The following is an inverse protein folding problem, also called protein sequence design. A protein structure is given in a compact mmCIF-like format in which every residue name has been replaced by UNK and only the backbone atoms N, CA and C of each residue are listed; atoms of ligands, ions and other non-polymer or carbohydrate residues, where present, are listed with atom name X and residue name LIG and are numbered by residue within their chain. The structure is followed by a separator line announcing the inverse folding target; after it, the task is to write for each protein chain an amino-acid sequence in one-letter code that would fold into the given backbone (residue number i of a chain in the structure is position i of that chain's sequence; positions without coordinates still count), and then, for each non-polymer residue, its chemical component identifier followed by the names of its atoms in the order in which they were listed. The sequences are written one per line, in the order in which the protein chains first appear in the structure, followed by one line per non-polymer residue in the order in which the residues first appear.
data_IF_601947680712
#
_entry.id   IF_601947680712
#
_cell.length_a   1.000
_cell.length_b   1.000
_cell.length_c   1.000
_cell.angle_alpha   90.00
_cell.angle_beta   90.00
_cell.angle_gamma   90.00
#
_symmetry.space_group_name_H-M   'P 1'
#
loop_
_entity.id
_entity.type
_entity.pdbx_description
1 polymer ?
#
# COMPACT_ATOMS: atom_id res chain seq x y z
N UNK A 1 4.74 7.47 -4.26
CA UNK A 1 3.58 7.20 -4.32
C UNK A 1 2.92 7.97 -5.23
N UNK A 2 2.00 7.02 -5.87
CA UNK A 2 1.70 8.00 -7.40
C UNK A 2 0.57 8.83 -7.05
N UNK A 3 1.12 10.37 -6.93
CA UNK A 3 -0.21 11.11 -7.02
C UNK A 3 -0.50 11.68 -7.83
N UNK A 4 -0.64 11.04 -9.07
CA UNK A 4 -1.62 10.98 -10.06
C UNK A 4 -2.48 10.09 -10.18
N UNK A 5 -2.51 9.05 -9.14
CA UNK A 5 -3.82 8.53 -8.94
C UNK A 5 -5.14 9.33 -8.97
N UNK A 6 -6.34 8.94 -8.78
CA UNK A 6 -7.63 9.82 -9.27
C UNK A 6 -7.91 10.21 -7.50
N UNK A 7 -8.02 9.18 -6.84
CA UNK A 7 -8.13 9.12 -5.25
C UNK A 7 -7.40 10.26 -4.26
N UNK A 8 -5.92 10.18 -5.19
CA UNK A 8 -4.51 10.73 -4.35
C UNK A 8 -4.38 12.34 -4.97
N UNK A 9 -5.29 12.69 -6.17
CA UNK A 9 -4.71 14.06 -6.67
C UNK A 9 -4.93 14.72 -5.34
N UNK A 10 -3.96 15.81 -5.61
CA UNK A 10 -3.51 16.85 -4.55
C UNK A 10 -3.58 16.35 -3.21
N UNK A 11 -3.77 14.79 -2.44
CA UNK A 11 -3.32 14.88 -1.45
C UNK A 11 -1.80 14.73 -0.99
N UNK A 12 -1.06 13.98 -2.00
CA UNK A 12 0.54 14.58 -2.22
C UNK A 12 1.29 15.41 -2.31
N UNK A 13 1.72 16.28 -1.34
CA UNK A 13 2.46 17.47 -1.60
C UNK A 13 3.91 17.72 -1.71
N UNK A 14 4.55 16.65 -1.48
CA UNK A 14 5.76 16.39 -1.71
C UNK A 14 6.37 15.38 -1.82
N UNK A 15 7.40 14.88 -2.81
CA UNK A 15 7.73 13.34 -2.74
C UNK A 15 8.91 13.45 -2.81
N UNK A 16 10.04 12.39 -2.24
CA UNK A 16 11.52 12.48 -2.57
C UNK A 16 11.69 10.90 -2.31
N UNK A 17 13.00 10.93 -3.11
CA UNK A 17 14.05 9.40 -2.92
C UNK A 17 15.12 9.60 -1.89
N UNK A 18 15.26 8.84 -0.94
CA UNK A 18 16.47 8.76 0.12
C UNK A 18 16.82 7.54 -0.59
N UNK A 19 16.99 6.85 -1.24
CA UNK A 19 17.47 5.77 -1.95
C UNK A 19 19.15 6.33 -2.10
N UNK A 20 20.06 5.70 -1.07
CA UNK A 20 21.22 5.74 -1.21
C UNK A 20 22.02 7.05 -0.81
N UNK A 21 21.25 7.64 0.07
CA UNK A 21 21.26 8.91 0.98
C UNK A 21 22.08 8.85 2.36
N UNK A 22 22.35 6.81 2.78
CA UNK A 22 23.10 6.75 3.25
C UNK A 22 23.15 7.65 5.30
N UNK A 23 21.59 7.55 5.60
CA UNK A 23 21.72 8.16 6.65
C UNK A 23 21.46 9.61 6.44
N UNK A 24 22.11 10.31 5.61
CA UNK A 24 21.69 11.81 5.26
C UNK A 24 20.30 12.27 5.05
N UNK A 25 19.90 13.56 5.39
CA UNK A 25 18.59 13.68 5.01
C UNK A 25 19.00 15.00 3.75
N UNK A 26 19.68 15.52 3.91
CA UNK A 26 20.42 15.95 2.86
C UNK A 26 20.51 15.34 1.57
N UNK A 27 20.55 14.76 1.44
CA UNK A 27 21.08 13.41 0.11
C UNK A 27 19.67 13.27 -0.41
N UNK A 28 19.34 13.21 0.26
CA UNK A 28 17.52 13.29 -0.19
C UNK A 28 17.10 13.77 -1.47
N UNK A 29 16.36 13.49 -2.72
CA UNK A 29 16.43 14.13 -4.15
C UNK A 29 15.05 13.98 -4.28
N UNK A 30 14.48 15.08 -4.74
CA UNK A 30 13.07 15.40 -5.45
C UNK A 30 12.84 13.99 -6.40
N UNK A 31 11.42 13.45 -6.42
CA UNK A 31 10.78 12.25 -7.07
C UNK A 31 10.45 10.89 -6.02
N UNK A 32 10.94 9.75 -6.26
CA UNK A 32 10.20 8.43 -5.97
C UNK A 32 9.00 8.34 -6.52
N UNK A 33 8.97 7.68 -7.41
CA UNK A 33 8.26 7.00 -8.33
C UNK A 33 7.62 5.40 -7.38
N UNK A 34 6.25 5.32 -7.12
CA UNK A 34 5.62 4.40 -6.44
C UNK A 34 6.14 3.00 -7.80
N UNK A 35 7.22 2.47 -7.86
CA UNK A 35 6.94 0.76 -8.88
C UNK A 35 6.28 -0.39 -8.28
N UNK A 36 6.05 -0.12 -7.02
CA UNK A 36 5.10 -1.68 -6.42
C UNK A 36 4.20 -1.32 -5.73
N UNK A 37 3.45 -0.32 -5.73
CA UNK A 37 2.31 0.08 -5.12
C UNK A 37 2.09 -0.04 -3.59
N UNK A 38 2.77 -0.44 -3.21
CA UNK A 38 2.23 -0.64 -1.63
C UNK A 38 2.36 0.41 -0.87
N UNK A 39 3.17 1.97 -1.16
CA UNK A 39 3.33 3.39 -0.84
C UNK A 39 2.29 3.41 -1.01
N UNK A 40 1.66 3.64 -2.50
CA UNK A 40 -0.07 4.08 -2.62
C UNK A 40 -1.07 3.61 -2.08
N UNK A 41 -1.06 2.18 -1.98
CA UNK A 41 -1.76 1.74 -1.16
C UNK A 41 -2.22 2.30 0.49
N UNK A 42 -0.96 2.14 0.99
CA UNK A 42 -1.16 2.59 2.31
C UNK A 42 -1.45 4.21 2.06
N UNK A 43 -0.87 5.20 1.29
CA UNK A 43 -1.33 6.41 0.94
C UNK A 43 -3.14 6.68 1.07
N UNK A 44 -3.27 5.66 0.36
CA UNK A 44 -4.88 5.81 -0.26
C UNK A 44 -5.94 5.61 1.20
N UNK A 45 -5.39 4.51 2.12
CA UNK A 45 -5.88 4.14 2.92
C UNK A 45 -5.66 5.37 4.11
N UNK A 46 -4.56 6.61 4.30
CA UNK A 46 -4.83 7.49 4.88
C UNK A 46 -5.49 8.69 4.62
N UNK A 47 -5.98 9.00 2.99
CA UNK A 47 -5.92 9.97 2.48
C UNK A 47 -6.42 10.37 1.33
N UNK A 48 -6.93 9.08 1.08
CA UNK A 48 -7.99 8.79 -0.38
C UNK A 48 -9.15 9.82 -0.12
N UNK A 49 -9.13 10.49 -0.85
CA UNK A 49 -10.62 11.38 -1.57
C UNK A 49 -11.47 10.88 -1.21
N UNK A 50 -12.33 11.70 -0.44
CA UNK A 50 -14.14 11.30 -0.16
C UNK A 50 -14.68 11.91 -0.82
N UNK A 51 -16.32 11.42 -1.22
CA UNK A 51 -17.54 12.51 -1.50
C UNK A 51 -16.91 12.59 -2.81
N UNK A 52 -16.31 11.81 -3.33
CA UNK A 52 -16.57 12.46 -4.93
C UNK A 52 -16.73 11.56 -5.94
N UNK A 53 -17.29 10.20 -5.73
CA UNK A 53 -17.99 8.97 -6.58
C UNK A 53 -16.71 8.18 -7.14
N UNK A 54 -15.54 8.60 -6.79
CA UNK A 54 -14.45 7.41 -7.40
C UNK A 54 -13.66 6.71 -6.58
N UNK A 55 -13.40 5.81 -6.62
CA UNK A 55 -12.22 4.65 -5.94
C UNK A 55 -13.14 4.16 -4.14
N UNK A 56 -11.81 4.68 -3.37
CA UNK A 56 -11.86 4.46 -2.02
C UNK A 56 -11.96 5.71 -1.45
N UNK A 57 -12.41 5.83 -0.10
CA UNK A 57 -12.38 6.87 0.97
C UNK A 57 -11.29 6.62 2.33
N UNK A 58 -10.01 7.08 1.86
CA UNK A 58 -9.41 7.09 3.30
C UNK A 58 -9.84 7.52 4.42
N UNK A 59 -9.44 7.28 5.41
CA UNK A 59 -9.66 7.37 7.04
C UNK A 59 -9.22 8.93 7.17
N UNK A 60 -8.76 9.54 6.82
CA UNK A 60 -8.97 11.31 7.06
C UNK A 60 -8.18 11.50 5.34
N UNK A 61 -9.39 12.03 4.64
CA UNK A 61 -9.07 12.43 3.11
C UNK A 61 -8.91 13.93 3.00
N UNK A 62 -8.45 14.61 4.37
CA UNK A 62 -7.97 16.17 4.21
C UNK A 62 -6.65 16.23 4.28
N UNK A 63 -5.80 14.95 5.05
CA UNK A 63 -4.79 14.65 5.66
C UNK A 63 -3.84 15.27 4.19
N UNK A 64 -2.61 15.53 4.35
CA UNK A 64 -1.48 15.66 3.18
C UNK A 64 -0.37 14.61 3.23
N UNK A 65 0.00 14.14 2.45
CA UNK A 65 1.03 13.24 2.59
C UNK A 65 2.24 13.59 1.68
N UNK A 66 3.34 13.67 2.52
CA UNK A 66 5.24 13.42 1.98
C UNK A 66 5.50 12.29 1.45
N UNK A 67 5.60 11.92 0.23
CA UNK A 67 6.00 10.66 0.14
C UNK A 67 7.51 10.56 0.07
N UNK A 68 7.93 9.51 1.20
CA UNK A 68 9.55 9.36 0.97
C UNK A 68 9.63 7.67 0.80
N UNK A 69 10.28 7.45 -0.56
CA UNK A 69 10.83 6.44 -1.09
C UNK A 69 11.99 6.25 -0.41
N UNK A 70 12.47 5.24 0.19
CA UNK A 70 13.39 4.21 1.04
C UNK A 70 13.37 3.11 0.84
N UNK A 71 12.62 2.85 -0.14
CA UNK A 71 12.39 1.46 -0.84
C UNK A 71 12.95 0.90 -2.06
N UNK A 72 13.40 0.34 -2.34
CA UNK A 72 13.74 -0.40 -4.12
C UNK A 72 12.86 -1.00 -4.27
N UNK A 73 12.24 -1.56 -5.29
CA UNK A 73 11.55 -2.69 -5.59
C UNK A 73 12.26 -4.08 -6.68
N UNK A 74 12.39 -4.83 -6.40
CA UNK A 74 13.39 -5.68 -6.72
C UNK A 74 12.80 -6.57 -7.25
N UNK A 75 12.62 -7.03 -8.03
CA UNK A 75 11.90 -8.53 -8.95
C UNK A 75 12.71 -9.64 -9.38
N UNK A 76 12.40 -10.61 -9.20
CA UNK A 76 12.60 -11.68 -9.61
C UNK A 76 11.78 -12.76 -10.38
N UNK A 77 12.09 -13.13 -11.03
CA UNK A 77 11.51 -14.88 -11.69
C UNK A 77 10.20 -15.22 -11.25
N UNK A 78 10.18 -15.11 -9.92
CA UNK A 78 9.33 -15.92 -9.06
C UNK A 78 8.35 -14.71 -7.69
N UNK A 79 8.93 -13.58 -7.88
CA UNK A 79 8.54 -12.75 -6.59
C UNK A 79 8.99 -11.44 -7.05
N UNK A 80 8.37 -10.64 -6.59
CA UNK A 80 8.58 -8.87 -6.42
C UNK A 80 8.69 -8.58 -5.02
N UNK A 81 9.98 -8.05 -4.47
CA UNK A 81 10.06 -7.54 -2.92
C UNK A 81 10.58 -5.97 -3.12
N UNK A 82 10.02 -5.53 -2.16
CA UNK A 82 10.71 -3.82 -1.79
C UNK A 82 11.42 -4.31 -0.45
N UNK A 83 13.14 -3.79 -1.19
CA UNK A 83 13.92 -3.58 -0.19
C UNK A 83 14.74 -2.21 0.20
N UNK A 84 15.19 -2.46 1.02
CA UNK A 84 16.30 -0.82 1.48
C UNK A 84 17.19 -1.48 2.82
N UNK A 85 17.88 -0.10 2.71
CA UNK A 85 19.10 0.20 3.59
C UNK A 85 18.50 1.18 5.00
N UNK A 86 18.74 0.74 5.82
CA UNK A 86 17.74 1.35 7.66
C UNK A 86 18.62 2.53 7.23
N UNK A 87 20.15 2.86 6.99
CA UNK A 87 20.39 4.16 7.23
C UNK A 87 19.47 5.34 6.18
N UNK A 88 18.93 4.51 4.77
CA UNK A 88 18.13 5.57 3.88
C UNK A 88 16.97 5.89 4.34
N UNK A 89 15.90 4.72 5.35
CA UNK A 89 15.17 4.99 5.80
C UNK A 89 15.02 6.22 6.74
N UNK A 90 16.36 6.09 7.49
CA UNK A 90 16.81 6.57 8.51
C UNK A 90 16.69 7.99 8.01
N UNK A 91 17.24 8.13 7.25
CA UNK A 91 17.63 9.64 5.96
C UNK A 91 15.93 10.43 5.88
N UNK A 92 15.07 9.13 5.52
CA UNK A 92 13.74 9.52 4.80
C UNK A 92 12.86 9.97 6.26
N UNK A 93 13.01 9.26 7.63
CA UNK A 93 12.51 9.88 8.68
C UNK A 93 13.06 11.41 8.77
N UNK A 94 14.20 11.63 8.86
CA UNK A 94 15.35 12.90 9.30
C UNK A 94 14.11 14.05 8.11
N UNK A 95 14.33 13.88 7.23
CA UNK A 95 14.01 14.61 5.88
C UNK A 95 12.66 14.95 6.13
N UNK A 96 11.77 13.85 6.80
CA UNK A 96 10.08 14.27 6.88
C UNK A 96 9.98 15.42 8.50
N UNK A 97 10.75 14.89 9.09
CA UNK A 97 10.88 15.85 10.59
C UNK A 97 11.52 16.81 10.25
N UNK A 98 12.24 17.40 9.18
CA UNK A 98 13.26 18.97 8.28
C UNK A 98 11.24 19.52 7.56
N UNK A 99 10.42 18.61 7.32
CA UNK A 99 9.52 19.41 6.58
C UNK A 99 8.24 19.16 7.83
N UNK A 100 8.44 19.27 8.95
CA UNK A 100 7.83 19.03 10.09
C UNK A 100 6.39 18.74 10.21
N UNK A 101 6.20 17.32 10.10
CA UNK A 101 5.18 15.95 9.76
C UNK A 101 5.01 15.92 10.94
N UNK A 102 3.31 15.61 10.93
CA UNK A 102 2.63 15.45 12.51
C UNK A 102 2.51 13.48 12.90
N UNK A 103 3.09 13.39 11.68
CA UNK A 103 2.83 11.28 11.89
C UNK A 103 3.74 11.18 10.78
N UNK A 104 4.70 9.98 11.15
CA UNK A 104 5.74 9.03 10.50
C UNK A 104 4.98 7.98 10.44
N UNK A 105 4.45 7.41 9.32
CA UNK A 105 3.91 6.24 8.91
C UNK A 105 5.28 5.39 8.53
N UNK A 106 5.46 4.59 9.30
CA UNK A 106 6.52 3.97 8.73
C UNK A 106 6.04 1.95 9.35
N UNK A 107 5.11 1.61 7.64
CA UNK A 107 4.80 0.64 7.34
C UNK A 107 5.95 -0.56 6.35
N UNK A 108 6.91 -0.71 7.69
CA UNK A 108 8.11 -1.40 7.16
C UNK A 108 7.89 -2.89 7.80
N UNK A 109 8.54 -3.78 7.10
CA UNK A 109 9.14 -5.21 8.12
C UNK A 109 10.38 -5.44 8.28
N UNK A 110 11.32 -5.42 8.62
CA UNK A 110 12.66 -5.71 9.46
C UNK A 110 12.78 -7.30 9.67
N UNK A 111 14.30 -7.95 8.96
CA UNK A 111 14.13 -9.58 9.21
C UNK A 111 14.08 -9.72 10.28
N UNK A 112 14.53 -9.22 11.72
CA UNK A 112 14.42 -8.80 12.97
C UNK A 112 14.77 -8.32 14.21
N UNK A 113 15.50 -7.25 13.59
CA UNK A 113 15.70 -5.93 14.82
C UNK A 113 15.56 -4.68 13.62
N UNK A 114 15.30 -3.30 14.38
CA UNK A 114 15.59 -2.13 13.77
C UNK A 114 17.34 -1.95 13.69
N UNK A 115 17.67 -1.05 12.48
CA UNK A 115 19.14 -0.94 12.34
C UNK A 115 19.42 -0.14 14.27
N UNK A 116 20.43 0.54 14.68
CA UNK A 116 20.55 1.19 15.50
C UNK A 116 19.77 3.06 14.98
N UNK A 117 20.68 3.34 13.29
CA UNK A 117 20.16 4.61 13.11
C UNK A 117 18.69 4.63 12.67
N UNK A 118 18.07 3.99 12.56
CA UNK A 118 16.48 4.07 12.11
C UNK A 118 15.56 4.23 13.38
N UNK A 119 16.33 3.03 14.82
CA UNK A 119 16.15 3.85 16.26
C UNK A 119 16.52 5.28 16.63
N UNK A 120 17.70 5.62 16.27
CA UNK A 120 17.93 6.90 16.63
C UNK A 120 16.86 8.07 15.82
N UNK A 121 16.86 7.75 14.23
CA UNK A 121 15.72 8.97 13.64
C UNK A 121 14.09 8.56 14.30
N UNK A 122 13.92 7.64 14.95
CA UNK A 122 12.21 7.16 15.39
C UNK A 122 12.37 8.21 16.92
N UNK A 123 13.57 8.00 17.60
CA UNK A 123 13.59 9.22 19.08
C UNK A 123 13.74 10.70 18.53
N UNK A 124 14.13 10.99 17.32
CA UNK A 124 14.34 12.06 17.01
C UNK A 124 13.04 12.59 16.51
N UNK A 125 12.23 12.19 15.70
CA UNK A 125 11.15 12.28 15.30
C UNK A 125 10.01 12.41 16.36
N UNK A 126 10.03 11.61 17.59
CA UNK A 126 9.53 11.74 18.57
C UNK A 126 10.11 13.06 19.39
N UNK A 127 10.97 13.41 19.79
CA UNK A 127 11.88 14.87 20.31
C UNK A 127 10.70 15.99 19.38
N UNK A 128 11.23 15.45 18.24
CA UNK A 128 10.65 17.02 17.40
C UNK A 128 9.17 16.76 17.30
N UNK A 129 8.24 16.19 17.32
CA UNK A 129 6.97 16.46 17.99
C UNK A 129 6.13 15.73 17.01
N UNK A 130 6.51 14.92 16.39
CA UNK A 130 5.59 13.97 15.36
C UNK A 130 5.32 12.39 16.04
N UNK A 131 4.32 12.31 15.34
CA UNK A 131 3.58 10.77 16.25
C UNK A 131 4.63 9.89 15.38
N UNK A 132 5.55 8.24 15.10
CA UNK A 132 5.45 7.50 14.33
C UNK A 132 4.68 6.45 14.51
N UNK A 133 4.26 6.29 13.47
CA UNK A 133 3.30 4.89 13.90
C UNK A 133 4.25 3.48 12.89
N UNK A 134 4.25 2.34 13.60
CA UNK A 134 5.29 1.08 13.44
C UNK A 134 4.30 0.13 13.18
N UNK A 135 4.14 -0.37 11.69
CA UNK A 135 4.15 -1.94 11.33
C UNK A 135 4.68 -3.05 12.33
N UNK A 136 3.72 -4.05 13.16
CA UNK A 136 4.55 -4.98 14.22
C UNK A 136 5.55 -6.05 13.20
N UNK A 137 5.17 -5.88 11.72
CA UNK A 137 5.86 -7.12 10.43
C UNK A 137 4.72 -7.89 10.42
N UNK A 138 4.95 -8.92 9.61
CA UNK A 138 3.94 -10.56 9.17
C UNK A 138 4.77 -10.94 9.33
N UNK A 139 5.58 -11.46 10.18
CA UNK A 139 6.10 -12.94 10.99
C UNK A 139 5.91 -13.65 12.26
N UNK A 140 4.75 -14.22 12.58
CA UNK A 140 4.51 -14.97 13.75
C UNK A 140 5.52 -15.33 14.62
N UNK A 141 6.65 -15.70 13.76
CA UNK A 141 7.93 -16.36 14.17
C UNK A 141 8.99 -15.21 14.85
N UNK A 142 9.26 -14.30 14.09
CA UNK A 142 9.96 -13.29 13.92
C UNK A 142 9.03 -12.35 14.67
N UNK A 143 9.09 -12.08 15.83
CA UNK A 143 7.81 -10.33 15.72
C UNK A 143 9.60 -9.77 15.89
N UNK A 144 9.27 -8.09 14.90
CA UNK A 144 10.25 -7.34 15.20
C UNK A 144 10.22 -7.03 16.56
N UNK A 145 11.12 -7.02 17.40
CA UNK A 145 11.56 -7.02 18.76
C UNK A 145 11.79 -5.55 18.89
N UNK A 146 10.67 -4.62 19.62
CA UNK A 146 11.10 -3.31 19.48
C UNK A 146 11.39 -2.78 21.51
N UNK A 147 12.52 -2.01 21.84
CA UNK A 147 12.29 -1.31 23.01
C UNK A 147 11.71 0.13 22.32
N UNK A 148 10.91 0.66 21.75
CA UNK A 148 10.46 1.59 21.19
C UNK A 148 9.50 2.23 22.14
N UNK A 149 10.15 2.86 23.11
CA UNK A 149 9.02 3.77 23.67
C UNK A 149 8.62 5.14 22.95
N UNK A 150 9.31 5.49 22.03
CA UNK A 150 8.84 6.57 20.78
C UNK A 150 8.33 6.64 20.07
N UNK A 151 7.63 5.33 19.65
CA UNK A 151 6.62 5.07 18.93
C UNK A 151 5.38 4.00 18.83
N UNK A 152 3.86 4.33 18.51
CA UNK A 152 3.06 3.45 18.58
C UNK A 152 3.06 2.25 17.78
N UNK A 153 2.93 1.26 18.19
CA UNK A 153 3.25 0.21 17.50
C UNK A 153 2.05 -0.29 16.90
N UNK A 154 1.65 -1.24 15.52
CA UNK A 154 0.21 -1.47 15.46
C UNK A 154 0.29 -3.07 15.26
N UNK A 155 -0.50 -3.80 15.35
CA UNK A 155 -1.18 -5.16 15.09
C UNK A 155 -2.26 -4.73 14.27
N UNK A 156 -2.34 -6.31 13.45
CA UNK A 156 -3.46 -6.51 12.46
C UNK A 156 -4.57 -6.96 13.69
N UNK A 157 -5.80 -6.46 12.52
CA UNK A 157 -6.91 -7.16 13.06
C UNK A 157 -7.83 -8.30 11.60
N UNK A 158 -8.07 -9.32 11.77
CA UNK A 158 -9.03 -9.48 10.68
C UNK A 158 -10.68 -9.25 10.57
N UNK A 159 -11.38 -9.61 10.01
CA UNK A 159 -12.32 -9.16 10.02
C UNK A 159 -13.47 -9.68 11.03
N UNK A 160 -13.05 -10.82 11.75
CA UNK A 160 -14.13 -11.29 12.88
C UNK A 160 -13.62 -10.27 14.05
N UNK A 161 -12.70 -9.39 13.89
CA UNK A 161 -12.37 -8.79 15.00
C UNK A 161 -10.66 -9.28 15.90
N UNK A 162 -10.44 -10.51 15.67
CA UNK A 162 -9.68 -11.44 16.17
C UNK A 162 -7.88 -11.01 15.42
N UNK A 163 -6.99 -11.33 16.25
CA UNK A 163 -5.77 -11.30 15.54
C UNK A 163 -5.18 -12.00 14.18
N UNK A 164 -4.93 -11.56 13.22
CA UNK A 164 -4.73 -11.77 12.05
C UNK A 164 -3.83 -12.51 11.92
N UNK A 165 -4.23 -13.82 11.35
CA UNK A 165 -3.64 -14.91 11.59
C UNK A 165 -1.90 -14.82 10.95
N UNK A 166 -1.49 -13.85 10.24
CA UNK A 166 -0.18 -13.76 10.39
C UNK A 166 0.34 -12.43 10.70
N UNK A 167 -0.06 -12.25 12.05
CA UNK A 167 0.04 -10.41 12.93
C UNK A 167 0.24 -11.18 14.08
N UNK A 168 1.51 -10.96 14.43
CA UNK A 168 2.35 -11.08 15.77
C UNK A 168 1.58 -10.55 17.06
N UNK A 169 1.96 -11.01 17.88
CA UNK A 169 1.41 -10.48 19.49
C UNK A 169 2.19 -9.69 19.30
N UNK A 170 1.82 -8.22 20.12
CA UNK A 170 3.03 -7.14 21.01
C UNK A 170 3.09 -7.27 22.39
N UNK A 171 4.43 -7.15 22.84
CA UNK A 171 4.81 -7.18 24.11
C UNK A 171 3.86 -6.22 24.81
N UNK A 172 3.86 -6.68 26.04
CA UNK A 172 2.84 -6.68 27.03
C UNK A 172 2.73 -5.09 27.71
N UNK A 173 4.29 -4.76 27.57
CA UNK A 173 4.91 -3.14 27.98
C UNK A 173 5.24 -2.53 26.61
N UNK A 174 4.76 -2.96 25.65
CA UNK A 174 4.94 -1.88 24.39
C UNK A 174 3.34 -0.95 24.52
N UNK A 175 3.28 0.41 24.26
CA UNK A 175 2.93 1.04 23.26
C UNK A 175 2.08 0.59 22.48
N UNK A 176 1.18 -0.49 22.35
CA UNK A 176 1.00 -1.38 21.35
C UNK A 176 -0.86 -1.33 21.18
N UNK A 177 -1.54 -1.03 19.68
CA UNK A 177 -2.54 -1.32 18.97
C UNK A 177 -2.98 -2.20 17.88
N UNK A 178 -3.72 -2.68 17.89
CA UNK A 178 -4.70 -3.62 16.68
C UNK A 178 -5.80 -2.71 15.80
N UNK A 179 -5.21 -2.91 14.73
CA UNK A 179 -5.97 -2.00 13.60
C UNK A 179 -6.46 -3.14 12.08
N UNK A 180 -8.07 -2.99 11.68
CA UNK A 180 -8.26 -3.88 10.54
C UNK A 180 -7.02 -4.03 9.65
N UNK A 181 -6.26 -4.93 9.51
CA UNK A 181 -5.84 -5.52 8.15
C UNK A 181 -5.89 -6.52 7.16
N UNK A 182 -6.61 -7.21 7.39
CA UNK A 182 -7.06 -8.44 6.49
C UNK A 182 -6.68 -9.47 7.03
N UNK A 183 -7.21 -10.93 6.46
CA UNK A 183 -6.57 -11.77 6.37
C UNK A 183 -5.67 -12.70 5.25
N UNK A 184 -5.38 -11.97 4.52
CA UNK A 184 -4.05 -11.95 3.37
C UNK A 184 -2.67 -11.40 3.59
N UNK A 185 -1.92 -11.27 3.59
CA UNK A 185 -0.52 -11.32 3.45
C UNK A 185 -0.36 -10.38 1.88
N UNK A 186 0.92 -9.35 1.90
CA UNK A 186 1.13 -8.53 0.84
C UNK A 186 1.33 -9.32 -0.31
N UNK A 187 1.61 -10.73 -0.27
CA UNK A 187 1.55 -11.60 -1.39
C UNK A 187 0.75 -12.36 -2.46
N UNK A 188 -0.76 -12.45 -1.21
CA UNK A 188 -1.45 -12.85 -2.17
C UNK A 188 -2.91 -11.56 -2.23
N UNK A 189 -2.61 -11.10 -3.41
CA UNK A 189 -3.66 -10.03 -4.02
C UNK A 189 -5.03 -10.54 -4.40
N UNK A 190 -5.86 -10.77 -3.09
CA UNK A 190 -7.26 -11.35 -3.04
C UNK A 190 -8.09 -10.28 -2.11
N UNK A 191 -9.40 -9.83 -2.94
CA UNK A 191 -10.22 -9.22 -2.17
C UNK A 191 -11.55 -10.33 -1.66
N UNK A 192 -11.28 -11.70 -1.50
CA UNK A 192 -12.57 -12.90 -1.52
C UNK A 192 -11.86 -13.72 -1.46
N UNK A 193 -11.86 -14.92 -0.15
CA UNK A 193 -11.83 -16.16 -0.01
C UNK A 193 -13.13 -17.07 0.68
N UNK A 194 -13.16 -17.60 -0.43
CA UNK A 194 -14.61 -18.89 -0.19
C UNK A 194 -15.81 -17.65 -0.16
N UNK A 195 -16.08 -16.56 -1.11
CA UNK A 195 -16.96 -15.74 -1.08
C UNK A 195 -16.75 -14.75 -0.07
N UNK A 196 -16.12 -14.55 1.08
CA UNK A 196 -15.79 -14.04 2.15
C UNK A 196 -14.86 -12.71 2.05
N UNK A 197 -14.68 -11.52 2.75
CA UNK A 197 -13.83 -10.25 2.31
C UNK A 197 -12.50 -10.74 3.29
N UNK A 198 -11.76 -10.82 2.49
CA UNK A 198 -10.17 -10.68 3.22
C UNK A 198 -9.45 -9.68 3.05
N UNK A 199 -9.79 -8.74 2.13
CA UNK A 199 -8.14 -8.44 2.07
C UNK A 199 -8.80 -7.00 2.37
N UNK A 200 -7.80 -5.72 2.09
CA UNK A 200 -8.51 -4.12 2.88
C UNK A 200 -8.08 -3.44 0.88
N UNK A 201 -9.01 -3.35 0.28
CA UNK A 201 -9.10 -2.31 -1.15
C UNK A 201 -8.70 -1.36 -0.79
N UNK A 202 -7.54 -0.56 -1.54
CA UNK A 202 -7.24 0.26 -1.99
C UNK A 202 -6.50 0.96 -3.01
N UNK A 203 -5.90 2.46 -3.26
CA UNK A 203 -5.37 2.99 -4.23
C UNK A 203 -4.02 2.03 -4.40
N UNK A 204 -3.54 2.07 -6.10
CA UNK A 204 -2.62 1.45 -6.80
C UNK A 204 -2.25 2.04 -7.64
N UNK A 205 -0.60 2.57 -8.15
CA UNK A 205 -0.32 3.02 -9.69
C UNK A 205 -1.33 1.94 -10.79
N UNK A 206 -1.61 2.47 -11.85
CA UNK A 206 -2.53 1.30 -13.20
C UNK A 206 -1.73 0.93 -13.36
N UNK A 207 -0.49 1.13 -13.19
CA UNK A 207 1.00 -0.17 -13.68
C UNK A 207 1.17 -1.13 -12.98
N UNK A 208 0.67 -1.26 -11.78
CA UNK A 208 0.81 -2.29 -10.88
C UNK A 208 -1.14 -3.24 -11.11
N UNK A 209 -1.09 -4.40 -10.48
CA UNK A 209 -1.90 -5.16 -9.99
C UNK A 209 -3.02 -5.59 -11.50
N UNK A 210 -3.82 -5.42 -11.73
CA UNK A 210 -4.76 -5.77 -12.96
C UNK A 210 -4.75 -4.55 -13.67
N UNK A 211 -4.54 -3.30 -13.19
CA UNK A 211 -4.54 -2.37 -13.87
C UNK A 211 -5.78 -1.19 -13.39
N UNK A 212 -6.67 -1.86 -12.36
CA UNK A 212 -7.55 -1.16 -12.24
C UNK A 212 -7.27 0.04 -11.57
N UNK A 213 -5.70 0.31 -10.91
CA UNK A 213 -5.80 1.36 -10.29
C UNK A 213 -6.42 1.15 -8.49
N UNK A 214 -6.70 -0.42 -8.46
CA UNK A 214 -7.14 -0.44 -7.49
C UNK A 214 -6.87 -2.07 -6.48
N UNK A 215 -6.61 -2.56 -5.28
CA UNK A 215 -5.97 -3.78 -4.96
C UNK A 215 -6.54 -4.21 -4.17
N UNK A 216 -6.54 -5.14 -3.66
CA UNK A 216 -6.78 -5.82 -2.10
C UNK A 216 -5.67 -6.50 -1.20
N UNK A 217 -5.05 -5.74 -0.38
CA UNK A 217 -3.81 -6.32 0.40
C UNK A 217 -4.09 -6.91 1.80
N UNK A 218 -3.51 -7.33 2.04
CA UNK A 218 -3.53 -7.45 3.97
C UNK A 218 -2.10 -7.50 4.26
N UNK A 219 -1.98 -6.80 5.66
CA UNK A 219 -0.84 -7.12 6.68
C UNK A 219 -1.02 -5.42 7.58
N UNK A 220 -0.20 -5.70 8.30
CA UNK A 220 0.04 -5.04 9.60
C UNK A 220 0.43 -3.81 8.92
N UNK A 221 1.01 -2.84 7.51
CA UNK A 221 1.10 -1.99 6.60
C UNK A 221 -0.11 -1.31 6.74
N UNK A 222 -1.14 -1.75 6.72
CA UNK A 222 -2.63 -1.49 6.25
C UNK A 222 -3.03 -0.85 7.41
N UNK A 223 -3.57 -2.06 8.44
CA UNK A 223 -3.26 -1.30 10.05
C UNK A 223 -2.81 -0.52 10.17
N UNK A 224 -1.21 0.03 9.81
CA UNK A 224 -0.66 1.15 10.32
C UNK A 224 -1.28 2.42 9.50
N UNK A 225 -1.69 2.04 8.85
CA UNK A 225 -2.03 3.30 7.91
C UNK A 225 -3.45 3.85 8.59
N UNK A 226 -4.42 2.75 8.90
CA UNK A 226 -5.48 3.28 9.48
C UNK A 226 -5.38 4.10 11.13
N UNK A 227 -4.24 3.14 11.76
CA UNK A 227 -4.27 4.32 12.72
C UNK A 227 -3.55 5.59 12.70
N UNK A 228 -2.78 5.74 11.31
CA UNK A 228 -1.96 6.91 10.85
C UNK A 228 -3.16 7.97 10.84
N UNK A 229 -4.05 7.60 9.68
CA UNK A 229 -5.33 8.50 9.78
C UNK A 229 -6.25 8.48 10.84
N UNK A 230 -5.78 7.66 11.46
CA UNK A 230 -7.16 8.23 12.57
C UNK A 230 -6.35 9.20 13.40
N UNK A 231 -4.84 8.99 13.83
CA UNK A 231 -4.47 10.28 14.15
C UNK A 231 -4.48 11.44 13.89
N UNK A 232 -4.31 11.11 12.47
CA UNK A 232 -4.24 12.68 11.62
C UNK A 232 -6.07 13.23 11.70
N UNK A 233 -7.19 12.74 11.50
CA UNK A 233 -8.05 12.95 11.77
C UNK A 233 -8.27 13.59 13.26
N UNK A 234 -7.57 13.01 14.43
CA UNK A 234 -7.83 13.55 15.83
C UNK A 234 -7.20 14.91 15.76
N UNK A 235 -5.94 14.84 15.28
CA UNK A 235 -5.27 15.83 15.14
C UNK A 235 -5.89 17.04 14.42
N UNK A 236 -6.67 16.88 13.15
CA UNK A 236 -7.87 17.81 12.83
C UNK A 236 -8.41 18.59 13.73
N UNK A 237 -8.93 17.72 14.27
CA UNK A 237 -9.92 18.35 15.33
C UNK A 237 -9.63 19.30 16.71
N UNK A 238 -8.27 19.41 16.57
CA UNK A 238 -7.55 20.47 17.27
C UNK A 238 -6.66 19.71 18.34
N UNK A 239 -6.95 18.32 18.74
CA UNK A 239 -6.31 17.59 19.82
C UNK A 239 -4.49 17.82 19.71
N UNK A 240 -3.93 18.15 20.29
CA UNK A 240 -2.23 18.22 20.50
C UNK A 240 -1.75 16.65 20.15
N UNK A 241 -0.87 16.24 19.81
CA UNK A 241 -0.18 15.00 19.68
C UNK A 241 -0.51 14.01 20.95
N UNK A 242 0.07 14.24 21.75
CA UNK A 242 -0.42 13.46 23.10
C UNK A 242 -2.01 13.28 23.37
N UNK A 243 -2.66 14.37 23.09
CA UNK A 243 -3.85 14.11 23.64
C UNK A 243 -4.89 13.25 22.41
N UNK A 244 -3.95 13.03 20.98
CA UNK A 244 -4.86 12.04 19.84
C UNK A 244 -3.97 10.85 19.86
N UNK A 245 -3.08 10.80 20.51
CA UNK A 245 -2.38 9.46 20.85
C UNK A 245 -3.10 8.93 22.25
N UNK A 246 -3.39 9.55 23.51
CA UNK A 246 -4.14 9.44 24.61
C UNK A 246 -5.74 8.63 24.54
N UNK A 247 -6.21 9.75 23.59
CA UNK A 247 -7.49 9.06 22.92
C UNK A 247 -7.68 8.03 22.39
N UNK A 248 -7.13 7.87 21.19
CA UNK A 248 -7.18 6.92 20.58
C UNK A 248 -7.15 5.39 21.17
N UNK A 249 -5.70 5.54 21.80
CA UNK A 249 -5.36 4.31 23.45
C UNK A 249 -6.34 3.88 24.03
N UNK A 250 -7.26 4.65 24.61
CA UNK A 250 -8.60 5.01 25.80
C UNK A 250 -9.72 4.56 25.09
N UNK A 251 -10.14 4.93 23.56
CA UNK A 251 -10.86 3.86 22.80
C UNK A 251 -11.02 2.30 21.81
N UNK A 252 -9.73 2.27 22.73
CA UNK A 252 -9.94 0.78 21.93
C UNK A 252 -10.32 -0.64 22.24
N UNK A 253 -10.90 -1.22 21.85
CA UNK A 253 -11.85 -2.41 22.27
C UNK A 253 -11.28 -3.95 22.18
N UNK A 254 -10.98 -3.90 23.83
CA UNK A 254 -10.08 -5.10 24.17
C UNK A 254 -10.43 -6.51 23.27
N UNK A 255 -9.47 -6.84 23.08
CA UNK A 255 -9.37 -8.75 22.21
C UNK A 255 -8.25 -9.10 22.77
N UNK A 256 -8.01 -10.97 22.65
CA UNK A 256 -7.02 -12.02 22.96
C UNK A 256 -6.15 -11.34 22.02
N UNK A 257 -4.64 -11.18 22.43
CA UNK A 257 -3.84 -10.95 22.06
C UNK A 257 -3.78 -9.27 21.04
N UNK A 258 -4.58 -8.33 21.31
CA UNK A 258 -4.52 -7.31 20.52
C UNK A 258 -3.99 -5.80 21.17
N UNK A 259 -2.56 -6.36 22.12
CA UNK A 259 -2.06 -5.35 23.24
C UNK A 259 -3.44 -4.41 23.76
N UNK A 260 -3.12 -3.26 23.53
CA UNK A 260 -3.97 -2.40 24.45
C UNK A 260 -5.72 -2.69 23.92
N UNK A 261 -5.83 -3.38 22.46
CA UNK A 261 -6.96 -3.43 22.07
C UNK A 261 -7.24 -2.84 20.74
N UNK A 262 -8.03 -2.89 19.84
CA UNK A 262 -8.36 -2.67 18.54
C UNK A 262 -8.84 -1.18 18.48
N UNK A 263 -8.47 -0.27 17.28
CA UNK A 263 -8.83 0.83 17.34
C UNK A 263 -10.03 1.17 16.91
N UNK A 264 -11.07 2.15 17.80
CA UNK A 264 -12.37 2.55 17.76
C UNK A 264 -12.62 4.10 17.15
N UNK A 265 -12.32 4.21 16.00
CA UNK A 265 -12.29 5.54 15.85
C UNK A 265 -13.35 6.92 15.80
N UNK A 266 -14.66 5.44 15.56
CA UNK A 266 -15.63 6.10 16.28
C UNK A 266 -16.12 6.70 17.76
N UNK A 267 -15.68 6.02 18.75
CA UNK A 267 -15.71 6.05 19.98
C UNK A 267 -14.45 7.42 20.05
N UNK A 268 -13.30 7.25 19.06
CA UNK A 268 -12.20 8.23 19.30
C UNK A 268 -12.50 9.88 18.97
N UNK A 269 -13.39 10.05 18.15
CA UNK A 269 -14.06 11.24 17.55
C UNK A 269 -14.96 11.86 18.84
N UNK A 270 -16.25 10.49 19.31
CA UNK A 270 -17.39 10.96 19.95
C UNK A 270 -17.22 11.44 21.07
N UNK A 271 -16.04 11.29 22.24
CA UNK A 271 -16.20 11.83 23.70
C UNK A 271 -15.33 13.23 23.58
N UNK A 272 -15.79 14.11 24.38
CA UNK A 272 -14.83 15.62 24.50
C UNK A 272 -14.35 14.91 26.18
N UNK A 273 -12.96 15.54 25.85
CA UNK A 273 -12.20 15.25 27.21
C UNK A 273 -12.48 15.91 28.34
N UNK A 274 -13.10 15.34 29.32
CA UNK A 274 -13.42 15.98 30.95
C UNK A 274 -12.00 16.79 31.02
N UNK A 275 -12.08 17.86 31.29
CA UNK A 275 -11.17 19.07 31.55
C UNK A 275 -10.59 18.29 33.00
N UNK A 276 -8.86 17.72 32.86
CA UNK A 276 -8.25 18.11 34.27
C UNK A 276 -7.53 16.66 34.17
N UNK A 277 -7.90 15.72 33.52
CA UNK A 277 -6.50 14.91 33.40
C UNK A 277 -5.46 15.11 32.68
N UNK A 278 -4.18 15.41 33.19
CA UNK A 278 -2.62 15.06 32.63
C UNK A 278 -1.93 14.06 32.25
N UNK A 279 -2.22 13.38 31.06
CA UNK A 279 -1.93 12.46 30.06
C UNK A 279 -1.23 11.04 30.78
N UNK A 280 -2.10 10.00 30.31
CA UNK A 280 -1.35 8.40 30.29
C UNK A 280 -0.24 8.14 29.93
N UNK A 281 0.46 9.31 29.30
CA UNK A 281 2.02 8.99 28.70
C UNK A 281 2.79 8.98 29.89
N UNK A 282 2.11 9.80 30.75
CA UNK A 282 3.49 9.65 31.87
C UNK A 282 3.11 8.51 33.05
N UNK A 283 1.99 7.53 33.16
CA UNK A 283 2.06 6.50 33.34
C UNK A 283 3.03 5.41 32.92
N UNK A 284 3.44 5.37 32.01
CA UNK A 284 4.35 4.46 31.15
C UNK A 284 5.78 4.85 31.75
N UNK A 285 5.90 5.62 32.32
CA UNK A 285 7.61 6.11 32.81
C UNK A 285 7.36 5.82 34.56
N UNK A 286 6.11 5.47 34.95
CA UNK A 286 5.61 5.79 36.21
C UNK A 286 5.49 4.00 36.61
N UNK A 287 5.36 2.90 36.12
CA UNK A 287 4.79 1.19 35.99
C UNK A 287 3.40 1.45 36.85
N UNK A 288 2.36 2.35 36.53
CA UNK A 288 1.04 2.23 37.22
C UNK A 288 0.06 2.04 35.88
N UNK A 289 -0.15 1.06 35.69
CA UNK A 289 -1.72 0.47 34.84
C UNK A 289 -2.69 0.63 35.18
N UNK A 290 -3.59 1.43 35.32
CA UNK A 290 -5.11 1.14 36.00
C UNK A 290 -6.00 -0.14 35.32
N UNK A 291 -6.87 -0.97 36.26
CA UNK A 291 -7.32 -2.01 35.80
C UNK A 291 -8.80 -1.86 34.58
N UNK A 292 -8.68 -2.64 34.02
CA UNK A 292 -9.50 -2.99 32.72
C UNK A 292 -11.06 -2.34 32.88
N UNK A 293 -11.59 -1.95 32.43
CA UNK A 293 -12.91 -1.56 32.35
C UNK A 293 -13.85 -3.27 31.87
N UNK A 294 -14.63 -3.18 33.15
CA UNK A 294 -15.37 -4.86 33.38
C UNK A 294 -16.74 -4.69 32.70
N UNK A 295 -17.08 -3.54 32.14
CA UNK A 295 -18.73 -3.87 32.08
C UNK A 295 -18.91 -2.89 30.49
N UNK A 296 -18.67 -3.41 29.33
CA UNK A 296 -19.57 -3.12 28.12
C UNK A 296 -20.93 -3.18 28.49
N UNK A 297 -21.61 -1.79 27.84
CA UNK A 297 -23.38 -1.39 27.77
C UNK A 297 -23.87 -2.58 27.21
N UNK A 298 -24.57 -3.06 27.41
CA UNK A 298 -25.58 -4.05 26.57
C UNK A 298 -26.20 -3.88 25.77
N UNK A 299 -25.68 -3.88 24.21
CA UNK A 299 -26.45 -3.80 23.08
C UNK A 299 -27.79 -4.64 22.94
N UNK A 300 -28.84 -3.84 22.94
CA UNK A 300 -29.79 -4.46 22.77
C UNK A 300 -29.87 -5.31 21.42
N UNK A 301 -31.57 -5.94 21.19
CA UNK A 301 -30.96 -6.61 19.65
C UNK A 301 -31.49 -5.68 18.55
N UNK A 302 -30.40 -6.19 18.21
CA UNK A 302 -30.96 -5.29 16.18
C UNK A 302 -31.73 -6.30 15.85
N UNK A 303 -32.83 -5.15 15.38
CA UNK A 303 -33.93 -5.57 14.25
C UNK A 303 -33.39 -5.12 12.74
N UNK A 304 -33.24 -6.09 12.09
CA UNK A 304 -33.00 -5.65 10.29
C UNK A 304 -34.15 -5.44 9.81
N UNK A 305 -34.41 -3.87 9.12
CA UNK A 305 -35.64 -3.82 8.67
C UNK A 305 -35.75 -5.36 7.99
N UNK A 306 -36.98 -5.69 7.62
CA UNK A 306 -37.42 -6.54 6.28
C UNK A 306 -37.73 -5.78 5.36
N UNK A 307 -37.08 -5.79 3.77
CA UNK A 307 -37.24 -5.35 2.84
C UNK A 307 -38.58 -5.60 2.31
N UNK A 308 -39.55 -4.17 1.42
CA UNK A 308 -40.93 -4.66 1.43
C UNK A 308 -40.93 -5.50 -0.03
N UNK A 309 -41.74 -7.01 0.31
CA UNK A 309 -42.26 -7.53 -0.99
C UNK A 309 -42.80 -6.69 -2.79
N UNK A 310 -42.03 -7.10 -3.48
CA UNK A 310 -42.63 -6.57 -4.23
C UNK A 310 -43.32 -7.50 -5.10
N UNK A 311 -44.94 -7.87 -4.85
CA UNK A 311 -45.94 -8.12 -5.41
C UNK A 311 -46.35 -8.08 -6.67
N UNK A 312 -45.30 -8.40 -7.21
CA UNK A 312 -45.57 -8.67 -9.07
C UNK A 312 -45.21 -10.08 -9.44
N UNK A 313 -45.72 -10.27 -9.26
CA UNK A 313 -46.05 -11.94 -9.82
C UNK A 313 -45.28 -12.68 -11.52
N UNK A 314 -44.73 -11.90 -11.45
CA UNK A 314 -43.76 -12.24 -13.18
C UNK A 314 -42.31 -12.73 -12.74
N UNK A 315 -41.84 -13.80 -13.23
CA UNK A 315 -40.78 -14.40 -12.95
C UNK A 315 -39.60 -13.18 -13.57
N UNK A 316 -38.62 -13.14 -12.99
CA UNK A 316 -37.28 -12.69 -13.88
C UNK A 316 -37.01 -12.63 -15.47
N UNK A 317 -37.24 -13.85 -15.64
CA UNK A 317 -36.99 -14.16 -16.94
C UNK A 317 -37.88 -13.76 -18.44
N UNK A 318 -38.82 -13.18 -17.90
CA UNK A 318 -39.69 -12.26 -18.66
C UNK A 318 -39.42 -11.33 -19.15
N UNK A 319 -38.63 -10.70 -18.63
CA UNK A 319 -37.34 -9.32 -18.89
C UNK A 319 -35.84 -9.64 -19.67
N UNK A 320 -35.90 -10.85 -19.37
CA UNK A 320 -34.52 -11.70 -20.05
C UNK A 320 -34.77 -11.86 -21.34
N UNK A 321 -35.99 -12.34 -22.18
CA UNK A 321 -36.89 -12.24 -23.12
C UNK A 321 -36.96 -11.96 -23.73
N UNK A 322 -37.27 -10.43 -23.46
CA UNK A 322 -37.92 -9.49 -24.07
C UNK A 322 -36.54 -8.32 -23.80
N UNK A 323 -35.42 -8.50 -23.44
CA UNK A 323 -33.72 -7.90 -24.17
C UNK A 323 -33.30 -8.77 -25.19
N UNK A 324 -33.72 -10.12 -25.09
CA UNK A 324 -33.02 -10.56 -26.34
C UNK A 324 -33.84 -10.52 -27.46
N UNK A 325 -35.14 -10.38 -27.63
CA UNK A 325 -35.99 -10.40 -29.09
C UNK A 325 -35.72 -8.85 -29.11
N UNK A 326 -35.49 -7.90 -28.87
CA UNK A 326 -34.98 -6.74 -28.76
C UNK A 326 -33.93 -6.27 -29.64
N UNK A 327 -32.88 -6.98 -29.08
CA UNK A 327 -31.22 -6.76 -29.93
C UNK A 327 -31.24 -7.62 -31.36
N UNK A 328 -32.30 -8.91 -31.38
CA UNK A 328 -32.78 -9.79 -32.43
C UNK A 328 -32.99 -8.36 -33.44
N UNK A 329 -33.80 -7.73 -33.05
CA UNK A 329 -34.96 -6.69 -33.84
C UNK A 329 -33.66 -5.92 -34.60
N UNK A 330 -32.84 -5.00 -33.69
CA UNK A 330 -32.03 -3.85 -33.89
C UNK A 330 -31.16 -4.51 -34.85
N UNK A 331 -30.45 -5.73 -34.83
CA UNK A 331 -29.35 -6.43 -35.58
C UNK A 331 -30.18 -6.83 -37.04
N UNK A 332 -31.16 -7.27 -37.24
CA UNK A 332 -31.88 -7.59 -38.52
C UNK A 332 -32.41 -6.39 -39.15
N UNK A 333 -32.76 -5.24 -38.67
CA UNK A 333 -32.63 -3.87 -38.43
C UNK A 333 -31.52 -3.05 -39.30
N UNK A 334 -30.03 -3.31 -38.62
CA UNK A 334 -29.12 -2.78 -38.90
C UNK A 334 -28.73 -3.64 -40.50
N UNK A 335 -28.67 -4.67 -40.68
CA UNK A 335 -28.33 -5.61 -41.52
C UNK A 335 -28.86 -5.54 -42.95
N UNK A 336 -30.49 -4.47 -42.65
CA UNK A 336 -31.19 -4.33 -44.11
C UNK A 336 -30.89 -3.12 -44.36
N UNK A 337 -30.29 -2.01 -43.14
CA UNK A 337 -30.08 -0.98 -43.61
C UNK A 337 -28.64 -0.67 -44.08
N UNK A 338 -27.50 -1.19 -44.10
CA UNK A 338 -26.44 -1.04 -44.11
C UNK A 338 -25.76 -2.25 -45.41
N UNK A 339 -26.84 -3.21 -45.46
CA UNK A 339 -25.89 -4.37 -46.43
C UNK A 339 -26.61 -3.85 -48.00
N UNK A 340 -26.68 -2.91 -48.45
CA UNK A 340 -26.72 -2.96 -50.03
C UNK A 340 -25.90 -1.67 -50.39
N UNK A 341 -24.28 -1.71 -50.52
CA UNK A 341 -23.38 -1.08 -51.04
C UNK A 341 -22.56 -2.03 -52.00
N UNK A 342 -23.13 -1.89 -53.18
CA UNK A 342 -22.10 -2.40 -54.40
C UNK A 342 -20.50 -3.04 -54.24
N UNK A 343 -20.47 -4.05 -54.93
CA UNK A 343 -19.62 -4.88 -55.84
C UNK A 343 -20.04 -4.19 -57.58
N UNK A 344 -18.73 -4.20 -58.13
CA UNK A 344 -17.32 -4.65 -58.45
C UNK A 344 -16.08 -3.45 -59.17
N UNK A 345 -14.61 -4.07 -59.31
CA UNK A 345 -14.82 -3.52 -60.39
C UNK A 345 -13.17 -3.92 -60.20
N UNK A 346 -12.42 -5.27 -60.46
CA UNK A 346 -10.92 -4.95 -61.13
C UNK A 346 -11.02 -5.28 -62.08
N UNK A 347 -9.36 -5.83 -63.11
CA UNK A 347 -8.20 -5.24 -62.66
C UNK A 347 -7.93 -4.31 -63.82
N UNK A 348 -6.33 -3.31 -63.85
CA UNK A 348 -5.46 -2.95 -64.95
C UNK A 348 -4.09 -3.46 -64.61
N UNK A 349 -3.50 -4.11 -65.30
CA UNK A 349 -2.33 -4.44 -65.58
C UNK A 349 -1.32 -2.97 -65.75
N UNK A 350 -0.03 -2.86 -65.84
CA UNK A 350 0.78 -2.27 -66.54
C UNK A 350 1.87 -3.51 -67.25
N UNK A 351 1.87 -3.64 -68.70
CA UNK A 351 2.56 -4.50 -69.41
C UNK A 351 4.33 -4.57 -69.27
N UNK A 352 4.81 -5.55 -69.59
CA UNK A 352 6.60 -5.22 -70.31
C UNK A 352 6.81 -4.99 -71.50
N UNK A 353 7.89 -4.16 -71.19
CA UNK A 353 8.33 -3.28 -72.41
C UNK A 353 10.33 -3.55 -71.88
N UNK A 354 10.77 -4.48 -72.93
CA UNK A 354 12.12 -5.03 -73.07
C UNK A 354 12.78 -4.29 -73.51
N UNK A 355 14.24 -5.09 -73.67
CA UNK A 355 15.31 -4.45 -72.92
C UNK A 355 16.84 -3.68 -74.06
N UNK A 356 18.00 -3.29 -73.44
CA UNK A 356 19.82 -2.79 -74.13
C UNK A 356 20.34 -2.18 -73.30
N UNK A 357 20.98 -3.04 -72.93
CA UNK A 357 22.33 -3.44 -73.65
C UNK A 357 23.58 -2.85 -73.51
N UNK A 358 25.00 -3.02 -72.68
CA UNK A 358 25.83 -2.48 -72.70
C UNK A 358 26.86 -2.88 -71.47
N UNK A 359 27.33 -4.14 -71.81
CA UNK A 359 28.37 -4.50 -70.85
C UNK A 359 30.30 -4.17 -71.14
N UNK A 360 30.94 -4.98 -70.37
CA UNK A 360 31.73 -5.28 -69.29
C UNK A 360 32.82 -4.87 -69.38
N UNK A 361 33.62 -5.07 -68.46
CA UNK A 361 34.74 -5.08 -68.14
C UNK A 361 35.77 -5.12 -66.21
N UNK A 362 35.96 -6.85 -65.88
CA UNK A 362 36.68 -7.52 -66.11
C UNK A 362 37.99 -7.33 -64.87
N UNK A 363 37.84 -8.11 -63.57
CA UNK A 363 39.08 -9.06 -63.73
C UNK A 363 40.32 -8.44 -62.80
N UNK A 364 40.84 -9.26 -61.93
CA UNK A 364 40.79 -10.51 -61.14
C UNK A 364 41.80 -10.88 -59.90
N UNK A 365 41.17 -11.14 -59.44
CA UNK A 365 42.41 -11.41 -57.82
C UNK A 365 43.37 -12.67 -58.31
N UNK A 366 44.30 -13.34 -57.07
CA UNK A 366 44.80 -12.89 -56.08
C UNK A 366 46.08 -13.42 -56.00
N UNK A 367 46.87 -13.47 -54.93
CA UNK A 367 47.06 -13.32 -53.40
C UNK A 367 48.39 -13.31 -52.66
N UNK A 368 48.32 -13.26 -50.91
CA UNK A 368 49.20 -14.15 -50.50
C UNK A 368 49.41 -13.55 -48.85
N UNK A 369 48.70 -15.03 -48.29
CA UNK A 369 49.31 -15.08 -46.82
C UNK A 369 49.88 -14.01 -45.53
N UNK A 370 50.02 -14.52 -44.08
CA UNK A 370 49.78 -15.20 -43.46
C UNK A 370 49.53 -15.05 -42.03
N UNK A 371 48.93 -15.94 -41.15
CA UNK A 371 49.16 -16.66 -39.34
C UNK A 371 48.91 -15.70 -38.54
N UNK A 372 48.12 -15.61 -37.40
CA UNK A 372 48.10 -15.24 -36.37
C UNK A 372 46.98 -15.88 -35.43
N UNK A 373 47.18 -16.67 -34.66
CA UNK A 373 46.70 -17.14 -33.54
C UNK A 373 45.91 -16.70 -32.42
N UNK A 374 44.78 -16.60 -31.48
CA UNK A 374 44.83 -16.34 -30.60
C UNK A 374 43.53 -17.02 -29.73
N UNK A 375 43.81 -18.08 -28.96
CA UNK A 375 42.39 -18.69 -28.12
C UNK A 375 42.73 -17.80 -27.13
N UNK A 376 41.46 -18.40 -26.05
CA UNK A 376 40.87 -17.82 -25.15
C UNK A 376 41.29 -18.34 -23.80
N UNK A 377 41.45 -17.20 -22.68
CA UNK A 377 41.92 -17.77 -21.26
C UNK A 377 41.08 -17.20 -20.12
N UNK A 378 40.22 -18.49 -19.36
CA UNK A 378 39.00 -17.92 -18.40
C UNK A 378 40.27 -18.14 -17.01
N UNK A 379 38.93 -17.00 -15.95
CA UNK A 379 40.04 -17.19 -14.83
C UNK A 379 40.37 -18.07 -12.97
N UNK A 380 41.42 -17.70 -12.53
CA UNK A 380 41.66 -18.47 -11.13
C UNK A 380 41.83 -17.44 -9.95
N UNK A 381 41.18 -18.14 -8.99
CA UNK A 381 40.69 -17.48 -7.69
C UNK A 381 42.83 -17.52 -7.26
N UNK A 382 42.71 -17.08 -5.74
CA UNK A 382 43.37 -17.65 -5.08
C UNK A 382 42.88 -17.56 -3.40
N UNK A 383 42.73 -19.04 -3.01
CA UNK A 383 42.56 -18.76 -1.65
C UNK A 383 43.68 -18.80 -0.38
N UNK A 384 43.89 -18.35 0.70
CA UNK A 384 44.42 -18.31 1.78
C UNK A 384 43.80 -18.69 3.41
N UNK A 385 44.27 -19.41 4.22
CA UNK A 385 43.57 -20.07 5.47
C UNK A 385 44.32 -19.27 6.86
N UNK A 386 44.11 -19.89 7.58
CA UNK A 386 43.14 -20.17 8.92
C UNK A 386 43.92 -19.47 9.94
N UNK A 387 43.23 -18.85 10.99
CA UNK A 387 43.45 -19.21 12.58
C UNK A 387 44.49 -18.39 13.12
N UNK A 388 43.94 -17.18 13.94
CA UNK A 388 44.48 -17.04 15.77
C UNK A 388 43.33 -16.80 16.11
#
# INVERSE_FOLDING_TARGET
VDSTHPDLLGQVEDSVTCIGAAGSAAECTPGGTDTDGHGTHVAGIIAARADDGVGVAGVAPRAKILSVKALESRCDDASCTADGDAADLAAGVRWAIGEHVDIVNLSITAPYRLAPDLLDAIGEAWEAGAVVVLSAGSRVDQPTFFDVSSALLVTATDRSGGLASYAPRLPDDSIGVAAPGGLTTDTEYTCHRDGEPVGIVSSVPVDTGDGSGYECRGGTSMAAAQVSGGLALLMSMGFSRDEAVDRLLETTVPGDGLALGSIDLAAAVARPYPPGVTNRHDAFDTGVLPPPVTELPRVGPFSVPSEPSDDSGLPVWVFMIAGALGLALVAELGLRLFGRRDRPAGPAEPGAGDPGEGAPGDGTDPPHETAGEAGPATPGFPTHPPEA
#
